data_IF_686528377213
#
_entry.id   IF_686528377213
#
_cell.length_a   1.000
_cell.length_b   1.000
_cell.length_c   1.000
_cell.angle_alpha   90.00
_cell.angle_beta   90.00
_cell.angle_gamma   90.00
#
_symmetry.space_group_name_H-M   'P 1'
#
loop_
_entity.id
_entity.type
_entity.pdbx_description
1 polymer ?
#
# COMPACT_ATOMS: atom_id res chain seq x y z
N UNK A 1 -17.68 -0.70 -4.45
CA UNK A 1 -16.43 -1.25 -4.14
C UNK A 1 -16.10 -3.04 -4.18
N UNK A 2 -17.19 -3.74 -3.64
CA UNK A 2 -17.71 -4.86 -3.49
C UNK A 2 -17.38 -5.95 -4.42
N UNK A 3 -17.65 -5.56 -5.89
CA UNK A 3 -17.37 -6.69 -7.01
C UNK A 3 -16.12 -6.30 -7.50
N UNK A 4 -15.21 -5.63 -6.46
CA UNK A 4 -13.81 -5.27 -7.26
C UNK A 4 -12.67 -5.48 -6.30
N UNK A 5 -13.06 -6.05 -5.25
CA UNK A 5 -12.38 -6.38 -3.67
C UNK A 5 -13.25 -7.60 -3.00
N UNK A 6 -11.88 -8.45 -2.55
CA UNK A 6 -12.83 -9.37 -1.73
C UNK A 6 -11.72 -9.39 -0.67
N UNK A 7 -12.17 -9.45 0.63
CA UNK A 7 -10.75 -8.92 1.94
C UNK A 7 -10.56 -10.25 1.92
N UNK A 8 -9.65 -10.52 2.25
CA UNK A 8 -8.75 -11.51 2.92
C UNK A 8 -8.50 -11.79 4.31
N UNK A 9 -8.57 -12.94 4.81
CA UNK A 9 -8.85 -13.59 6.46
C UNK A 9 -7.71 -14.27 6.49
N UNK A 10 -6.39 -14.32 5.53
CA UNK A 10 -5.89 -15.27 6.20
C UNK A 10 -4.65 -14.59 7.23
N UNK A 11 -4.47 -15.41 8.17
CA UNK A 11 -3.92 -15.01 9.00
C UNK A 11 -2.32 -15.59 9.28
N UNK A 12 -1.38 -14.91 10.14
CA UNK A 12 -0.14 -15.18 9.45
C UNK A 12 0.32 -16.00 10.76
N UNK A 13 -0.19 -17.43 10.53
CA UNK A 13 0.40 -19.07 11.61
C UNK A 13 1.94 -19.14 10.73
N UNK A 14 2.27 -18.45 10.02
CA UNK A 14 3.40 -18.99 8.95
C UNK A 14 4.83 -18.34 9.07
N UNK A 15 4.21 -17.41 10.42
CA UNK A 15 5.29 -16.31 10.62
C UNK A 15 6.03 -15.54 9.45
N UNK A 16 5.39 -14.98 8.92
CA UNK A 16 5.89 -14.07 8.01
C UNK A 16 6.48 -13.22 8.29
N UNK A 17 7.29 -12.28 7.60
CA UNK A 17 7.78 -10.88 7.60
C UNK A 17 6.73 -9.75 8.01
N UNK A 18 7.00 -9.21 8.92
CA UNK A 18 6.31 -8.00 9.20
C UNK A 18 6.80 -7.07 8.47
N UNK A 19 5.38 -6.03 7.99
CA UNK A 19 5.58 -4.99 7.12
C UNK A 19 4.86 -4.14 7.74
N UNK A 20 4.77 -2.62 7.25
CA UNK A 20 4.18 -1.65 7.34
C UNK A 20 3.73 -1.51 6.00
N UNK A 21 3.05 0.18 6.28
CA UNK A 21 2.39 0.92 4.99
C UNK A 21 2.72 2.08 4.93
N UNK A 22 4.13 2.48 3.92
CA UNK A 22 4.30 4.11 3.61
C UNK A 22 3.50 4.65 2.85
N UNK A 23 3.13 6.01 3.17
CA UNK A 23 2.90 6.51 2.16
C UNK A 23 3.84 6.63 0.46
N UNK A 24 4.77 6.91 0.77
CA UNK A 24 5.68 6.84 -0.64
C UNK A 24 6.30 5.83 -1.21
N UNK A 25 6.11 4.96 -0.53
CA UNK A 25 6.99 3.40 -0.61
C UNK A 25 5.82 1.80 -0.66
N UNK A 26 4.50 2.27 -0.38
CA UNK A 26 3.70 1.25 -0.41
C UNK A 26 4.11 0.64 0.94
N UNK A 27 3.84 -1.04 0.50
CA UNK A 27 3.84 -1.94 1.66
C UNK A 27 5.60 -2.70 1.49
N UNK A 28 6.52 -2.25 2.82
CA UNK A 28 7.70 -2.30 3.44
C UNK A 28 7.72 -2.88 4.78
N UNK A 29 9.11 -3.23 4.61
CA UNK A 29 9.59 -4.11 6.05
C UNK A 29 9.62 -2.97 6.83
N UNK A 30 8.86 -3.31 8.10
CA UNK A 30 8.94 -3.08 9.04
C UNK A 30 10.59 -2.06 9.70
N UNK A 31 11.47 -3.29 9.87
CA UNK A 31 12.73 -3.00 10.78
C UNK A 31 13.87 -1.99 9.66
N UNK A 32 13.54 -2.88 8.44
CA UNK A 32 14.16 -1.84 7.30
C UNK A 32 14.06 -0.56 6.93
N UNK A 33 12.76 0.02 7.03
CA UNK A 33 12.37 1.43 6.79
C UNK A 33 12.52 2.10 8.41
N UNK A 34 11.91 1.14 9.26
CA UNK A 34 11.91 2.30 10.96
C UNK A 34 12.68 1.76 11.32
N UNK A 35 13.94 0.84 11.08
CA UNK A 35 15.00 0.92 11.86
C UNK A 35 15.11 -0.15 13.15
N UNK A 36 13.63 -0.37 13.59
CA UNK A 36 13.15 -0.96 14.37
C UNK A 36 11.42 -1.90 14.26
N UNK A 37 11.45 -2.95 15.16
CA UNK A 37 9.76 -3.36 14.94
C UNK A 37 9.02 -2.73 15.53
N UNK A 38 7.78 -2.18 15.19
CA UNK A 38 6.80 -2.26 16.27
C UNK A 38 5.65 -3.15 16.43
N UNK A 39 6.10 -4.30 15.94
CA UNK A 39 4.93 -5.91 15.80
C UNK A 39 5.11 -6.15 17.57
N UNK A 40 3.84 -6.61 17.85
CA UNK A 40 4.05 -7.26 19.01
C UNK A 40 4.70 -8.69 18.82
N UNK A 41 4.94 -8.93 20.18
CA UNK A 41 5.69 -10.81 20.28
C UNK A 41 5.11 -11.85 19.81
N UNK A 42 3.79 -11.73 19.78
CA UNK A 42 2.73 -12.49 18.92
C UNK A 42 1.89 -11.89 18.26
N UNK A 43 2.44 -12.55 16.83
CA UNK A 43 2.12 -11.47 15.34
C UNK A 43 1.04 -13.15 14.54
N UNK A 44 1.16 -13.85 14.77
CA UNK A 44 -0.38 -15.46 14.43
C UNK A 44 -1.37 -14.60 14.02
N UNK A 45 -1.58 -14.06 14.60
CA UNK A 45 -3.16 -13.00 14.59
C UNK A 45 -3.01 -11.77 13.44
N UNK A 46 -1.73 -11.32 12.97
CA UNK A 46 -1.79 -10.80 12.23
C UNK A 46 -2.23 -11.09 10.04
N UNK A 47 -2.76 -10.10 9.47
CA UNK A 47 -3.27 -10.60 8.27
C UNK A 47 -2.01 -10.55 7.30
N UNK A 48 -2.20 -11.93 6.50
CA UNK A 48 -1.06 -12.40 5.48
C UNK A 48 -1.77 -11.06 4.02
N UNK A 49 -0.41 -10.63 4.13
CA UNK A 49 -0.74 -9.79 2.50
C UNK A 49 0.55 -10.67 1.40
N UNK A 50 -0.36 -11.05 0.29
CA UNK A 50 -0.09 -11.38 -0.99
C UNK A 50 0.54 -10.51 -2.06
N UNK A 51 1.70 -10.58 -3.40
CA UNK A 51 1.65 -9.70 -4.19
C UNK A 51 0.31 -9.46 -4.98
N UNK A 52 0.25 -8.08 -5.25
CA UNK A 52 -1.13 -7.50 -5.83
C UNK A 52 -2.06 -7.14 -4.60
N UNK A 53 -2.26 -7.39 -3.52
CA UNK A 53 -3.15 -7.49 -2.69
C UNK A 53 -3.29 -5.85 -1.87
N UNK A 54 -4.51 -5.61 -2.05
CA UNK A 54 -4.77 -3.73 -1.55
C UNK A 54 -4.64 -4.10 -0.05
N UNK A 55 -3.89 -3.06 0.39
CA UNK A 55 -3.33 -2.67 2.01
C UNK A 55 -4.51 -1.48 2.25
N UNK A 56 -5.01 -1.27 3.35
CA UNK A 56 -5.57 -0.25 4.05
C UNK A 56 -5.43 0.17 5.29
N UNK A 57 -4.39 1.08 5.41
CA UNK A 57 -3.94 1.87 7.16
C UNK A 57 -5.49 2.39 7.62
N UNK A 58 -5.96 2.17 8.89
CA UNK A 58 -6.85 3.17 9.55
C UNK A 58 -6.28 4.52 10.12
N UNK A 59 -4.68 4.97 10.44
CA UNK A 59 -4.32 5.55 10.83
C UNK A 59 -4.22 6.65 10.08
N UNK A 60 -4.31 8.37 10.34
CA UNK A 60 -4.20 9.07 9.40
C UNK A 60 -2.47 9.24 9.61
N UNK A 61 -2.09 10.00 8.13
CA UNK A 61 -0.99 10.28 7.96
C UNK A 61 -0.41 11.44 7.17
N UNK A 62 0.26 12.00 7.18
CA UNK A 62 0.40 13.35 6.43
C UNK A 62 -1.01 13.86 5.83
N UNK A 63 -1.31 14.13 4.65
CA UNK A 63 -2.42 14.38 3.57
C UNK A 63 -3.44 13.74 3.27
N UNK A 64 -3.43 12.59 4.05
CA UNK A 64 -4.28 11.26 4.23
C UNK A 64 -4.95 11.28 5.08
N UNK A 65 -6.10 11.69 6.15
CA UNK A 65 -6.27 12.36 7.28
C UNK A 65 -7.54 11.01 7.76
N UNK A 66 -7.49 9.70 6.79
CA UNK A 66 -8.55 8.75 7.23
C UNK A 66 -7.71 7.36 7.20
N UNK A 67 -6.42 7.50 6.33
CA UNK A 67 -5.68 6.36 6.29
C UNK A 67 -5.50 6.54 4.76
N UNK A 68 -4.34 5.52 4.50
CA UNK A 68 -3.75 5.25 3.03
C UNK A 68 -4.14 3.99 2.49
N UNK A 69 -4.09 3.56 1.54
CA UNK A 69 -4.54 2.70 0.41
C UNK A 69 -3.44 2.58 -0.63
N UNK A 70 -2.67 1.11 -0.51
CA UNK A 70 -1.44 1.21 -1.32
C UNK A 70 -1.81 -0.29 -1.53
N UNK A 71 -1.21 -1.25 -3.09
CA UNK A 71 -1.06 -2.01 -3.79
C UNK A 71 0.51 -2.70 -2.89
N UNK A 72 0.47 -4.10 -2.36
CA UNK A 72 1.68 -4.50 -2.25
C UNK A 72 2.15 -5.39 -3.54
N UNK A 73 3.61 -4.96 -4.04
CA UNK A 73 4.59 -5.06 -4.76
C UNK A 73 5.49 -6.33 -4.10
N UNK A 74 5.69 -6.68 -3.16
CA UNK A 74 6.59 -7.92 -2.42
C UNK A 74 6.05 -9.42 -2.93
N UNK A 75 6.56 -9.95 -3.44
CA UNK A 75 6.81 -11.14 -4.10
C UNK A 75 6.85 -12.32 -3.14
N UNK A 76 7.11 -12.18 -2.10
CA UNK A 76 6.80 -13.03 -1.23
C UNK A 76 5.37 -12.56 -0.34
N UNK A 77 5.08 -14.11 0.55
CA UNK A 77 4.04 -13.38 1.61
C UNK A 77 4.24 -12.75 2.68
N UNK A 78 3.66 -11.48 3.30
CA UNK A 78 4.09 -10.62 4.31
C UNK A 78 2.84 -10.76 5.45
N UNK A 79 3.05 -10.02 6.69
CA UNK A 79 1.85 -10.20 7.58
C UNK A 79 2.38 -8.58 7.96
N UNK A 80 0.35 -7.67 8.22
CA UNK A 80 0.10 -6.24 8.60
C UNK A 80 -0.40 -6.47 9.54
N UNK A 81 -0.37 -5.33 10.66
CA UNK A 81 -1.21 -5.61 12.03
C UNK A 81 -2.86 -5.75 11.35
N UNK A 82 -3.08 -6.28 12.16
CA UNK A 82 -4.50 -6.82 12.38
C UNK A 82 -5.75 -5.48 12.03
N UNK A 83 -4.55 -4.48 12.79
CA UNK A 83 -5.88 -2.93 12.46
C UNK A 83 -5.95 -2.75 10.58
N UNK A 84 -5.24 -3.15 9.92
CA UNK A 84 -5.22 -2.97 8.43
C UNK A 84 -6.66 -4.07 7.77
N UNK A 85 -6.71 -3.56 6.97
CA UNK A 85 -7.63 -3.77 6.02
C UNK A 85 -6.51 -4.59 4.77
N UNK A 86 -6.93 -5.87 4.23
CA UNK A 86 -6.40 -6.41 2.96
C UNK A 86 -7.34 -7.13 2.32
N UNK A 87 -6.79 -6.77 0.88
CA UNK A 87 -8.33 -7.15 -0.13
C UNK A 87 -7.24 -7.42 -1.21
N UNK A 88 -8.07 -8.78 -1.83
CA UNK A 88 -7.46 -9.26 -2.88
C UNK A 88 -8.20 -8.66 -4.36
N UNK A 89 -7.75 -7.92 -4.99
CA UNK A 89 -8.22 -7.44 -6.69
C UNK A 89 -8.75 -8.44 -7.41
N UNK A 90 -10.28 -8.31 -7.68
CA UNK A 90 -10.90 -9.00 -9.07
C UNK A 90 -9.83 -9.67 -10.34
N UNK A 91 -8.74 -8.51 -10.34
CA UNK A 91 -7.56 -8.69 -11.54
C UNK A 91 -6.54 -7.58 -11.20
N UNK A 92 -5.55 -8.50 -11.70
CA UNK A 92 -4.42 -7.34 -12.05
C UNK A 92 -4.68 -5.79 -11.96
N UNK A 93 -5.29 -5.41 -13.25
CA UNK A 93 -5.67 -3.90 -13.62
C UNK A 93 -6.43 -3.47 -13.11
N UNK A 94 -7.61 -4.35 -12.11
CA UNK A 94 -8.14 -3.23 -10.81
C UNK A 94 -7.19 -2.96 -9.68
N UNK A 95 -6.26 -3.84 -9.19
CA UNK A 95 -5.52 -3.79 -8.67
C UNK A 95 -4.45 -2.59 -8.50
N UNK A 96 -3.93 -2.44 -9.91
CA UNK A 96 -3.24 -1.38 -10.31
C UNK A 96 -4.04 -0.06 -10.18
N UNK A 97 -5.19 0.15 -11.11
CA UNK A 97 -5.52 1.29 -10.86
C UNK A 97 -6.59 1.64 -9.82
N UNK A 98 -6.62 1.05 -8.67
CA UNK A 98 -6.91 1.46 -7.40
C UNK A 98 -6.07 1.89 -6.66
N UNK A 99 -4.44 1.28 -6.35
CA UNK A 99 -3.42 1.66 -6.41
C UNK A 99 -3.08 3.32 -6.46
N UNK A 100 -3.14 3.38 -7.96
CA UNK A 100 -2.84 4.99 -8.24
C UNK A 100 -4.19 5.87 -8.02
N UNK A 101 -5.57 5.34 -8.23
CA UNK A 101 -6.62 6.16 -7.61
C UNK A 101 -6.09 6.97 -6.42
N UNK A 102 -6.12 5.84 -5.76
CA UNK A 102 -6.12 6.13 -3.73
C UNK A 102 -4.41 6.88 -3.26
N UNK A 103 -3.50 7.44 -4.54
CA UNK A 103 -2.66 7.81 -4.82
C UNK A 103 -2.62 9.40 -4.59
N UNK A 104 -4.20 9.32 -4.71
CA UNK A 104 -4.32 10.95 -4.80
C UNK A 104 -4.72 11.03 -3.22
N UNK A 105 -4.22 12.10 -2.61
CA UNK A 105 -5.20 12.85 -1.31
C UNK A 105 -6.82 13.14 -1.48
N UNK A 106 -7.12 13.69 -2.30
CA UNK A 106 -8.08 14.36 -2.93
C UNK A 106 -9.14 13.10 -2.96
N UNK A 107 -8.56 11.77 -3.81
CA UNK A 107 -9.50 11.02 -3.88
C UNK A 107 -9.83 9.99 -2.51
N UNK A 108 -8.74 9.72 -2.02
CA UNK A 108 -8.91 8.75 -0.98
C UNK A 108 -9.82 9.59 -0.06
N UNK A 109 -9.75 10.92 0.41
CA UNK A 109 -10.39 11.45 1.41
C UNK A 109 -11.87 11.48 0.87
N UNK A 110 -12.17 11.85 -0.72
CA UNK A 110 -13.84 12.04 -0.68
C UNK A 110 -14.42 10.14 -0.55
N UNK A 111 -13.57 9.31 -0.61
CA UNK A 111 -14.01 7.98 -0.93
C UNK A 111 -14.25 7.87 0.63
N UNK A 112 -13.14 7.71 1.65
CA UNK A 112 -12.95 7.32 2.83
C UNK A 112 -13.68 8.06 3.40
N UNK A 113 -14.02 9.74 3.47
CA UNK A 113 -14.84 10.24 4.16
C UNK A 113 -16.22 9.90 4.48
N UNK A 114 -16.66 9.84 3.08
CA UNK A 114 -18.67 8.78 3.41
C UNK A 114 -18.64 8.14 4.47
N UNK A 115 -17.42 6.73 4.41
CA UNK A 115 -17.54 5.47 5.12
C UNK A 115 -17.58 6.06 7.02
N UNK A 116 -17.17 7.57 6.93
CA UNK A 116 -16.78 7.47 8.54
C UNK A 116 -18.02 7.70 9.67
N UNK A 117 -18.20 6.78 10.53
CA UNK A 117 -19.16 6.66 11.46
C UNK A 117 -17.95 7.05 12.82
N UNK A 118 -19.19 8.36 12.94
CA UNK A 118 -18.61 9.42 14.05
C UNK A 118 -19.15 8.55 15.54
N UNK A 119 -17.73 7.70 16.16
CA UNK A 119 -18.30 7.07 16.97
C UNK A 119 -18.29 7.72 18.40
N UNK A 120 -18.61 7.75 19.54
CA UNK A 120 -18.97 8.66 20.97
C UNK A 120 -17.39 9.76 20.98
N UNK A 121 -16.56 9.72 20.49
CA UNK A 121 -15.01 9.79 20.79
C UNK A 121 -14.88 10.68 19.55
N UNK A 122 -15.40 11.01 18.65
CA UNK A 122 -14.64 11.29 17.33
C UNK A 122 -13.98 10.69 16.67
N UNK A 123 -13.77 9.06 16.90
CA UNK A 123 -12.79 8.58 16.67
C UNK A 123 -13.52 7.61 14.97
N UNK A 124 -12.24 7.99 14.20
CA UNK A 124 -12.73 7.61 12.86
C UNK A 124 -12.78 6.13 12.76
N UNK A 125 -13.77 5.32 12.72
CA UNK A 125 -13.77 3.82 12.81
C UNK A 125 -14.80 3.56 11.01
N UNK A 126 -13.54 2.79 10.69
CA UNK A 126 -13.95 2.09 9.21
C UNK A 126 -13.42 0.98 8.95
N UNK A 127 -14.88 -0.11 9.42
CA UNK A 127 -14.48 -1.68 9.40
C UNK A 127 -13.85 -2.02 7.93
N UNK A 128 -12.97 -3.17 7.68
CA UNK A 128 -13.06 -3.74 7.15
C UNK A 128 -13.74 -4.04 5.69
N UNK A 129 -15.21 -4.34 6.15
CA UNK A 129 -16.10 -4.65 5.62
C UNK A 129 -16.86 -3.20 4.95
N UNK A 130 -16.95 -2.09 5.84
CA UNK A 130 -17.22 -1.01 5.25
C UNK A 130 -16.69 -0.34 4.51
N UNK A 131 -15.52 -0.83 4.63
CA UNK A 131 -14.27 0.12 3.34
C UNK A 131 -15.03 -0.42 2.06
N UNK A 132 -15.89 -1.82 1.63
CA UNK A 132 -15.98 -2.29 0.46
C UNK A 132 -17.74 -1.17 0.11
N UNK A 133 -17.96 -0.93 0.90
CA UNK A 133 -19.73 -0.23 1.20
C UNK A 133 -19.75 1.24 0.20
N UNK A 134 -18.45 1.64 -0.25
CA UNK A 134 -18.49 2.62 -1.64
C UNK A 134 -18.54 2.44 -2.51
N UNK A 135 -18.35 3.36 -3.59
CA UNK A 135 -18.18 2.99 -5.35
C UNK A 135 -17.43 3.74 -5.52
N UNK A 136 -16.83 3.80 -6.50
CA UNK A 136 -15.66 4.64 -7.07
C UNK A 136 -16.08 4.56 -9.16
N UNK A 137 -15.65 5.62 -9.31
CA UNK A 137 -16.13 5.87 -11.08
C UNK A 137 -14.99 5.03 -11.26
N UNK A 138 -15.25 3.31 -12.60
CA UNK A 138 -14.40 3.23 -13.12
C UNK A 138 -14.44 3.45 -14.91
N UNK A 139 -13.20 3.25 -15.52
CA UNK A 139 -13.38 3.94 -16.65
C UNK A 139 -13.77 2.72 -17.50
N UNK A 140 -14.08 2.79 -19.08
CA UNK A 140 -14.23 1.19 -19.74
C UNK A 140 -12.84 0.38 -19.62
N UNK A 141 -13.28 -0.89 -19.80
CA UNK A 141 -12.23 -1.87 -19.61
C UNK A 141 -11.16 -1.76 -20.50
N UNK A 142 -11.91 -1.50 -22.15
CA UNK A 142 -10.59 -0.75 -22.67
C UNK A 142 -9.63 0.35 -22.26
N UNK A 143 -10.25 1.45 -21.65
CA UNK A 143 -9.46 2.67 -21.10
C UNK A 143 -8.56 2.29 -20.20
N UNK A 144 -9.55 0.97 -19.03
CA UNK A 144 -8.74 0.55 -17.88
C UNK A 144 -7.56 -0.14 -18.29
N UNK A 145 -7.04 -1.27 -19.32
CA UNK A 145 -6.46 -1.76 -19.63
C UNK A 145 -5.36 -0.63 -20.08
N UNK A 146 -5.82 0.10 -21.08
CA UNK A 146 -5.10 0.72 -21.59
C UNK A 146 -4.35 1.90 -20.38
N UNK A 147 -4.90 2.78 -19.89
CA UNK A 147 -4.28 3.33 -18.26
C UNK A 147 -3.23 2.49 -17.53
N UNK A 148 -4.17 1.46 -17.31
CA UNK A 148 -3.07 0.48 -16.76
C UNK A 148 -1.50 0.38 -17.27
N UNK A 149 -1.59 -0.20 -18.30
CA UNK A 149 -0.56 -0.44 -18.97
C UNK A 149 0.25 0.82 -18.90
N UNK A 150 0.18 1.97 -18.95
CA UNK A 150 0.28 3.48 -19.56
C UNK A 150 1.24 3.69 -18.09
N UNK A 151 0.46 3.68 -16.92
CA UNK A 151 1.25 4.00 -15.27
C UNK A 151 2.04 2.02 -15.20
N UNK A 152 2.21 1.15 -15.56
CA UNK A 152 3.07 0.71 -15.33
C UNK A 152 4.40 0.81 -15.90
N UNK A 153 4.70 0.93 -17.49
CA UNK A 153 5.80 1.64 -18.24
C UNK A 153 6.30 2.70 -17.35
N UNK A 154 5.37 3.61 -17.28
CA UNK A 154 5.82 5.13 -16.27
C UNK A 154 6.79 4.99 -15.13
N UNK A 155 5.75 3.86 -14.46
CA UNK A 155 6.27 3.26 -12.84
C UNK A 155 7.95 2.64 -12.75
N UNK A 156 7.67 1.43 -13.92
CA UNK A 156 9.53 1.03 -13.84
C UNK A 156 9.61 1.80 -14.45
N UNK A 157 9.73 3.18 -15.45
CA UNK A 157 10.45 3.73 -15.66
C UNK A 157 11.46 4.57 -14.41
N UNK A 158 10.39 5.27 -13.87
CA UNK A 158 10.65 5.79 -12.50
C UNK A 158 11.87 5.07 -11.59
N UNK A 159 11.37 3.82 -11.19
CA UNK A 159 11.84 2.95 -10.58
C UNK A 159 13.64 2.73 -11.22
N UNK A 160 14.32 2.35 -12.36
CA UNK A 160 15.55 2.71 -13.36
C UNK A 160 15.80 3.35 -12.80
N UNK A 161 14.99 4.96 -12.68
CA UNK A 161 16.00 6.18 -12.28
C UNK A 161 16.45 6.37 -11.32
N UNK A 162 15.56 6.16 -10.56
CA UNK A 162 15.92 6.12 -9.49
C UNK A 162 17.10 5.08 -8.71
N UNK A 163 17.00 4.06 -9.08
CA UNK A 163 17.95 2.86 -9.34
C UNK A 163 19.64 3.50 -9.70
N UNK A 164 19.08 3.91 -10.77
CA UNK A 164 20.30 4.21 -11.60
C UNK A 164 21.05 5.70 -11.02
N UNK A 165 20.24 6.79 -10.26
CA UNK A 165 20.65 8.06 -9.33
C UNK A 165 21.21 6.98 -8.35
N UNK A 166 20.71 6.65 -7.64
CA UNK A 166 21.69 5.69 -6.21
C UNK A 166 23.23 5.07 -6.50
N UNK A 167 22.95 4.34 -7.80
CA UNK A 167 24.23 3.81 -8.58
C UNK A 167 25.18 4.79 -8.73
N UNK A 168 24.96 5.99 -8.99
CA UNK A 168 25.73 7.13 -9.90
C UNK A 168 26.38 7.94 -8.42
N UNK A 169 25.00 8.05 -7.05
CA UNK A 169 25.60 8.50 -5.66
C UNK A 169 26.62 7.68 -5.01
N UNK A 170 26.27 6.32 -5.31
CA UNK A 170 27.80 5.76 -4.24
C UNK A 170 28.90 5.46 -5.50
N UNK A 171 28.99 5.73 -6.36
CA UNK A 171 30.16 5.60 -7.17
C UNK A 171 30.75 7.06 -7.08
N UNK A 172 29.82 8.05 -7.29
CA UNK A 172 30.54 9.48 -6.57
C UNK A 172 31.14 9.54 -5.29
N UNK A 173 30.92 8.71 -4.29
CA UNK A 173 31.38 8.78 -2.77
C UNK A 173 32.34 7.72 -2.62
N UNK A 174 32.46 6.40 -3.35
CA UNK A 174 33.63 5.75 -3.73
C UNK A 174 34.99 6.64 -4.34
N UNK A 175 34.29 7.58 -5.63
CA UNK A 175 35.64 8.48 -6.30
C UNK A 175 36.19 9.24 -5.19
N UNK A 176 35.09 9.79 -4.57
CA UNK A 176 36.32 11.25 -3.47
C UNK A 176 36.40 10.36 -2.70
N UNK A 177 36.22 9.11 -1.74
CA UNK A 177 36.90 8.18 -0.85
C UNK A 177 38.21 7.86 -1.22
N UNK A 178 38.40 7.40 -2.61
CA UNK A 178 39.73 7.25 -3.31
C UNK A 178 40.61 8.76 -3.32
N UNK A 179 40.43 9.91 -3.88
CA UNK A 179 41.22 10.74 -3.69
C UNK A 179 41.12 11.81 -2.41
N UNK A 180 40.80 11.10 -1.31
CA UNK A 180 40.97 11.96 0.20
C UNK A 180 41.98 10.84 0.98
N UNK A 181 42.27 10.09 0.29
CA UNK A 181 43.18 8.76 1.43
C UNK A 181 44.83 9.18 1.48
#
# INVERSE_FOLDING_TARGET
>A
MKELLQERKETNERGHEICSVSVSKGVVNQIQYLGRSFSAKETSHYHVVRYGDIVYTKSPTGEFPYGIVKQSYISEPVAVSPLYGVYTPSNTNIGVFLHHYFESPAHAKNYLHSLIQKGAKNTINITNQHFLDNVIPLPSADILEKSVSAMQIISEKIKHEEMLFSLLVAQKKFILNQMFI
#
